data_IF_112860028773
#
_entry.id   IF_112860028773
#
_cell.length_a   1.000
_cell.length_b   1.000
_cell.length_c   1.000
_cell.angle_alpha   90.00
_cell.angle_beta   90.00
_cell.angle_gamma   90.00
#
_symmetry.space_group_name_H-M   'P 1'
#
loop_
_entity.id
_entity.type
_entity.pdbx_description
1 polymer ?
#
# COMPACT_ATOMS: atom_id res chain seq x y z
N UNK A 1 19.67 3.17 9.29
CA UNK A 1 20.43 4.08 10.30
C UNK A 1 21.43 4.41 10.20
N UNK A 2 21.50 5.08 9.23
CA UNK A 2 22.95 5.75 9.14
C UNK A 2 23.29 6.13 10.13
N UNK A 3 22.99 6.83 11.30
CA UNK A 3 23.32 8.02 12.46
C UNK A 3 23.70 6.78 13.18
N UNK A 4 23.23 5.92 13.58
CA UNK A 4 23.40 4.47 14.99
C UNK A 4 25.14 3.86 14.32
N UNK A 5 25.08 3.74 12.78
CA UNK A 5 26.26 3.40 12.31
C UNK A 5 27.61 4.78 12.68
N UNK A 6 27.05 5.67 11.81
CA UNK A 6 28.22 6.28 12.33
C UNK A 6 28.25 6.83 13.85
N UNK A 7 28.07 6.66 14.62
CA UNK A 7 28.45 7.02 15.88
C UNK A 7 29.11 5.86 16.57
N UNK A 8 28.81 4.59 16.09
CA UNK A 8 29.59 3.24 16.74
C UNK A 8 31.09 3.42 15.94
N UNK A 9 30.90 4.33 14.76
CA UNK A 9 32.35 3.82 13.77
C UNK A 9 33.11 5.44 14.44
N UNK A 10 32.60 6.14 14.92
CA UNK A 10 33.65 7.28 15.48
C UNK A 10 33.91 7.24 16.82
N UNK A 11 33.01 6.51 17.91
CA UNK A 11 33.36 5.92 19.08
C UNK A 11 34.64 4.63 18.73
N UNK A 12 34.62 3.83 17.73
CA UNK A 12 35.67 2.75 17.88
C UNK A 12 36.68 3.60 17.86
N UNK A 13 36.72 5.02 16.51
CA UNK A 13 37.35 5.58 15.93
C UNK A 13 38.44 6.13 17.47
N UNK A 14 37.51 6.53 18.29
CA UNK A 14 38.26 7.19 18.96
C UNK A 14 39.03 6.45 20.17
N UNK A 15 38.22 5.60 20.60
CA UNK A 15 38.50 3.91 21.17
C UNK A 15 40.16 3.99 21.11
N UNK A 16 40.84 3.23 19.28
CA UNK A 16 41.12 3.30 19.06
C UNK A 16 42.68 4.28 19.35
N UNK A 17 42.41 5.39 18.90
CA UNK A 17 43.33 6.66 19.19
C UNK A 17 43.67 7.12 20.82
N UNK A 18 42.88 6.78 21.51
CA UNK A 18 42.99 6.57 22.99
C UNK A 18 44.20 5.35 23.78
N UNK A 19 43.87 4.14 22.77
CA UNK A 19 44.27 2.78 23.36
C UNK A 19 45.59 3.19 22.75
N UNK A 20 46.52 4.03 21.43
CA UNK A 20 47.51 4.28 20.91
C UNK A 20 47.86 5.03 22.35
N UNK A 21 47.53 5.98 22.38
CA UNK A 21 47.99 6.94 23.69
C UNK A 21 48.54 6.12 24.95
N UNK A 22 47.52 5.17 25.21
CA UNK A 22 47.57 4.75 26.57
C UNK A 22 48.41 3.48 26.64
N UNK A 23 49.10 3.02 25.71
CA UNK A 23 49.72 1.80 25.34
C UNK A 23 49.38 0.50 25.89
N UNK A 24 47.80 0.42 25.72
CA UNK A 24 46.96 -1.16 26.23
C UNK A 24 47.29 -1.38 24.75
N UNK A 25 47.23 -2.95 25.10
CA UNK A 25 46.79 -4.10 24.47
C UNK A 25 45.83 -3.77 23.76
N UNK A 26 45.40 -4.87 22.53
CA UNK A 26 44.28 -5.00 22.36
C UNK A 26 43.16 -5.71 22.84
N UNK A 27 42.00 -5.51 22.85
CA UNK A 27 41.11 -6.04 23.27
C UNK A 27 39.94 -6.78 22.63
N UNK A 28 40.32 -7.97 21.74
CA UNK A 28 39.61 -8.63 20.47
C UNK A 28 38.22 -9.40 21.06
N UNK A 29 38.16 -9.63 22.16
CA UNK A 29 36.93 -10.20 22.83
C UNK A 29 36.04 -8.99 23.02
N UNK A 30 36.15 -7.39 23.53
CA UNK A 30 34.99 -7.04 24.02
C UNK A 30 34.21 -5.91 22.86
N UNK A 31 35.36 -6.00 21.79
CA UNK A 31 34.92 -5.65 20.34
C UNK A 31 33.90 -6.89 19.46
N UNK A 32 34.11 -8.13 19.59
CA UNK A 32 33.59 -9.24 19.03
C UNK A 32 32.24 -9.52 19.86
N UNK A 33 32.38 -9.33 21.40
CA UNK A 33 31.06 -9.33 22.04
C UNK A 33 29.89 -7.75 21.63
N UNK A 34 30.52 -7.11 21.40
CA UNK A 34 29.65 -5.80 20.75
C UNK A 34 29.29 -5.52 19.50
N UNK A 35 29.74 -6.14 18.46
CA UNK A 35 29.82 -6.87 17.44
C UNK A 35 28.56 -7.79 16.77
N UNK A 36 28.96 -9.39 17.94
CA UNK A 36 28.07 -9.75 18.22
C UNK A 36 26.36 -8.94 18.57
N UNK A 37 26.69 -8.33 19.43
CA UNK A 37 25.12 -7.61 20.19
C UNK A 37 24.74 -6.91 18.96
N UNK A 38 25.33 -6.13 18.38
CA UNK A 38 25.13 -5.23 17.09
C UNK A 38 24.32 -6.35 15.97
N UNK A 39 25.16 -6.97 15.49
CA UNK A 39 24.25 -7.54 14.71
C UNK A 39 23.35 -8.46 15.36
N UNK A 40 22.90 -9.32 16.65
CA UNK A 40 21.83 -9.67 17.08
C UNK A 40 20.72 -8.42 17.14
N UNK A 41 20.68 -7.25 17.58
CA UNK A 41 20.04 -6.33 17.64
C UNK A 41 19.61 -5.52 16.20
N UNK A 42 20.42 -5.56 15.19
CA UNK A 42 20.27 -5.82 13.50
C UNK A 42 19.29 -6.69 13.04
N UNK A 43 19.73 -7.83 13.23
CA UNK A 43 18.56 -8.55 12.66
C UNK A 43 17.02 -8.60 13.96
N UNK A 44 17.29 -8.30 14.60
CA UNK A 44 16.02 -8.16 15.73
C UNK A 44 14.57 -6.89 14.70
N UNK A 45 15.78 -5.97 14.76
CA UNK A 45 15.12 -4.92 13.78
C UNK A 45 14.87 -5.06 12.31
N UNK A 46 15.46 -6.07 11.77
CA UNK A 46 15.40 -6.37 10.44
C UNK A 46 14.05 -7.14 10.27
N UNK A 47 13.80 -8.36 11.20
CA UNK A 47 12.90 -9.09 11.37
C UNK A 47 11.47 -8.43 11.57
N UNK A 48 11.68 -7.45 12.45
CA UNK A 48 10.75 -6.45 13.16
C UNK A 48 9.88 -5.57 11.47
N UNK A 49 10.74 -4.73 10.55
CA UNK A 49 10.40 -4.23 9.62
C UNK A 49 10.01 -4.88 8.53
N UNK A 50 10.80 -5.93 8.42
CA UNK A 50 9.96 -6.76 7.02
C UNK A 50 8.66 -6.91 6.61
N UNK A 51 8.11 -7.34 7.92
CA UNK A 51 6.40 -7.20 7.82
C UNK A 51 5.46 -5.85 7.06
N UNK A 52 6.27 -5.23 7.54
CA UNK A 52 5.28 -3.68 6.91
C UNK A 52 6.13 -3.31 5.61
N UNK A 53 7.47 -3.81 4.97
CA UNK A 53 7.87 -3.51 3.94
C UNK A 53 7.24 -4.01 2.74
N UNK A 54 6.85 -5.56 3.55
CA UNK A 54 6.28 -6.98 2.15
C UNK A 54 4.61 -6.20 2.03
N UNK A 55 3.97 -5.42 3.38
CA UNK A 55 2.61 -5.28 3.21
C UNK A 55 2.59 -4.11 2.62
N UNK A 56 3.51 -2.61 1.91
CA UNK A 56 3.52 -1.95 1.35
C UNK A 56 3.92 -2.41 -0.10
N UNK A 57 5.22 -2.89 -0.56
CA UNK A 57 4.85 -3.31 -1.43
C UNK A 57 3.75 -4.60 -2.02
N UNK A 58 2.84 -5.26 -1.33
CA UNK A 58 1.55 -5.72 -1.81
C UNK A 58 0.66 -4.68 -1.98
N UNK A 59 0.52 -3.81 -1.12
CA UNK A 59 -0.60 -2.59 -1.59
C UNK A 59 -0.29 -1.68 -3.27
N UNK A 60 1.54 -1.21 -3.28
CA UNK A 60 1.35 -1.06 -4.46
C UNK A 60 1.39 -1.81 -5.57
N UNK A 61 1.59 -3.18 -5.74
CA UNK A 61 1.57 -4.42 -6.87
C UNK A 61 0.07 -4.76 -7.12
N UNK A 62 -0.91 -4.35 -6.02
CA UNK A 62 -2.10 -4.41 -6.12
C UNK A 62 -2.92 -3.25 -7.21
N UNK A 63 -2.64 -2.25 -6.31
CA UNK A 63 -2.91 -0.87 -7.29
C UNK A 63 -2.71 -0.52 -8.65
N UNK A 64 -1.14 -1.22 -9.26
CA UNK A 64 -0.74 -1.25 -10.46
C UNK A 64 -1.49 -2.10 -11.61
N UNK A 65 -1.71 -3.88 -10.13
CA UNK A 65 -2.45 -4.59 -11.28
C UNK A 65 -3.75 -4.20 -11.65
N UNK A 66 -4.35 -3.35 -10.66
CA UNK A 66 -5.99 -2.84 -11.00
C UNK A 66 -6.20 -1.86 -12.11
N UNK A 67 -4.97 -0.75 -12.13
CA UNK A 67 -4.38 0.50 -12.86
C UNK A 67 -4.43 -0.69 -14.30
N UNK A 68 -3.74 -1.87 -14.46
CA UNK A 68 -3.26 -2.42 -16.11
C UNK A 68 -4.52 -2.96 -16.42
N UNK A 69 -5.77 -3.31 -15.12
CA UNK A 69 -6.86 -4.10 -15.49
C UNK A 69 -8.03 -2.92 -16.33
N UNK A 70 -8.40 -2.23 -15.83
CA UNK A 70 -8.50 -0.88 -16.30
C UNK A 70 -8.10 0.17 -17.12
N UNK A 71 -6.92 0.02 -17.39
CA UNK A 71 -6.64 0.52 -19.25
C UNK A 71 -7.13 -0.27 -20.38
N UNK A 72 -7.39 -1.13 -20.39
CA UNK A 72 -8.27 -2.29 -21.10
C UNK A 72 -9.17 -1.73 -21.53
N UNK A 73 -9.80 -1.11 -20.72
CA UNK A 73 -11.11 -0.37 -20.71
C UNK A 73 -10.86 0.82 -22.20
N UNK A 74 -10.21 1.51 -21.98
CA UNK A 74 -9.45 2.65 -23.14
C UNK A 74 -9.90 1.88 -24.63
N UNK A 75 -9.68 0.70 -24.81
CA UNK A 75 -10.35 -0.10 -25.82
C UNK A 75 -11.87 0.27 -26.16
N UNK A 76 -12.51 0.23 -25.09
CA UNK A 76 -13.87 0.45 -24.74
C UNK A 76 -14.17 2.14 -24.58
N UNK A 77 -13.73 2.95 -25.03
CA UNK A 77 -13.95 4.26 -25.20
C UNK A 77 -14.24 4.69 -24.17
N UNK A 78 -13.34 4.47 -22.66
CA UNK A 78 -13.10 5.17 -21.56
C UNK A 78 -12.01 5.71 -21.45
N UNK A 79 -12.05 7.09 -20.93
CA UNK A 79 -10.37 7.81 -20.46
C UNK A 79 -10.56 7.18 -19.04
N UNK A 80 -9.14 6.81 -18.82
CA UNK A 80 -8.63 6.06 -17.71
C UNK A 80 -7.80 7.27 -16.68
N UNK A 81 -7.96 7.65 -15.83
CA UNK A 81 -7.06 8.51 -15.15
C UNK A 81 -6.60 8.16 -13.60
N UNK A 82 -5.72 8.27 -13.64
CA UNK A 82 -4.87 7.77 -12.39
C UNK A 82 -4.11 8.42 -11.61
N UNK A 83 -4.44 8.31 -10.12
CA UNK A 83 -3.94 9.36 -9.04
C UNK A 83 -4.28 10.90 -9.37
N UNK A 84 -5.64 10.82 -9.15
CA UNK A 84 -6.09 12.08 -9.25
C UNK A 84 -5.93 12.91 -8.09
N UNK A 85 -5.45 14.43 -8.04
CA UNK A 85 -5.67 15.17 -6.97
C UNK A 85 -6.40 16.04 -6.78
N UNK A 86 -6.97 16.11 -5.66
CA UNK A 86 -8.08 16.85 -4.81
C UNK A 86 -7.49 17.47 -3.95
N UNK A 87 -8.24 18.18 -3.32
CA UNK A 87 -7.96 19.42 -2.16
C UNK A 87 -7.59 18.52 -1.08
N UNK A 88 -6.05 18.08 -0.70
CA UNK A 88 -6.02 17.34 0.78
C UNK A 88 -5.88 15.64 0.86
N UNK A 89 -6.66 15.21 -0.50
CA UNK A 89 -6.76 13.91 -0.90
C UNK A 89 -6.38 13.22 -2.62
N UNK A 90 -5.84 11.93 -2.69
CA UNK A 90 -5.89 11.70 -4.41
C UNK A 90 -7.24 10.23 -4.33
N UNK A 91 -8.04 10.26 -5.54
CA UNK A 91 -8.70 9.53 -6.07
C UNK A 91 -7.46 8.60 -6.74
N UNK A 92 -7.41 7.31 -6.66
CA UNK A 92 -6.62 5.91 -7.34
C UNK A 92 -6.94 5.84 -8.51
N UNK A 93 -8.23 6.11 -8.87
CA UNK A 93 -8.97 5.76 -10.82
C UNK A 93 -9.57 6.55 -10.45
N UNK A 94 -9.97 7.20 -11.71
CA UNK A 94 -11.15 8.13 -12.77
C UNK A 94 -11.81 7.20 -14.02
N UNK A 95 -12.21 6.41 -14.32
CA UNK A 95 -12.31 6.24 -15.99
C UNK A 95 -14.22 7.23 -16.09
N UNK A 96 -14.34 7.79 -17.22
CA UNK A 96 -14.94 9.13 -18.06
C UNK A 96 -15.59 8.12 -19.45
N UNK A 97 -16.64 7.74 -19.59
CA UNK A 97 -16.94 6.75 -20.79
C UNK A 97 -18.65 6.59 -20.91
N UNK A 98 -18.57 5.77 -22.25
CA UNK A 98 -20.18 6.45 -22.74
C UNK A 98 -21.43 5.67 -21.12
N UNK A 99 -20.88 5.48 -20.42
CA UNK A 99 -21.68 4.56 -19.17
C UNK A 99 -21.82 5.83 -18.27
N UNK A 100 -20.96 6.77 -18.14
CA UNK A 100 -20.96 7.76 -17.22
C UNK A 100 -19.64 7.91 -16.81
N UNK A 101 -19.56 8.51 -15.70
CA UNK A 101 -18.11 8.69 -14.33
C UNK A 101 -18.17 7.85 -13.42
N UNK A 102 -17.07 7.75 -13.23
CA UNK A 102 -16.60 6.23 -12.33
C UNK A 102 -15.06 6.66 -11.40
N UNK A 103 -15.47 6.70 -10.14
CA UNK A 103 -14.21 6.90 -9.40
C UNK A 103 -14.28 5.31 -8.57
N UNK A 104 -12.61 4.76 -8.77
CA UNK A 104 -12.19 3.35 -8.42
C UNK A 104 -11.22 3.59 -6.85
N UNK A 105 -11.46 3.36 -5.81
CA UNK A 105 -10.50 3.23 -4.97
C UNK A 105 -10.30 1.87 -4.83
N UNK A 106 -8.86 1.66 -4.43
CA UNK A 106 -8.40 0.79 -4.71
C UNK A 106 -7.80 -0.14 -3.49
N UNK A 107 -8.33 -0.95 -2.60
CA UNK A 107 -7.55 -1.75 -0.98
C UNK A 107 -6.94 -3.21 -1.23
N UNK A 108 -5.91 -3.39 -1.42
CA UNK A 108 -5.28 -4.59 -0.90
C UNK A 108 -5.12 -5.29 -0.14
N UNK A 109 -5.87 -5.99 0.27
CA UNK A 109 -5.81 -6.82 1.69
C UNK A 109 -5.10 -8.25 1.78
N UNK A 110 -4.61 -8.86 2.56
CA UNK A 110 -3.82 -10.19 2.79
C UNK A 110 -5.07 -11.23 3.09
N UNK A 111 -4.96 -12.01 2.25
CA UNK A 111 -5.98 -13.46 2.44
C UNK A 111 -5.90 -14.08 4.11
N UNK A 112 -7.08 -14.14 4.83
CA UNK A 112 -6.48 -15.05 6.22
C UNK A 112 -6.34 -15.54 6.11
N UNK A 113 -5.19 -16.70 6.56
CA UNK A 113 -4.73 -17.94 6.20
C UNK A 113 -5.75 -19.15 6.18
N UNK A 114 -7.04 -18.96 6.89
CA UNK A 114 -8.44 -19.83 7.44
C UNK A 114 -9.25 -19.59 6.45
N UNK A 115 -9.62 -18.75 6.10
CA UNK A 115 -10.73 -18.09 5.27
C UNK A 115 -11.20 -17.57 3.65
N UNK A 116 -12.17 -18.04 3.35
CA UNK A 116 -12.75 -17.47 2.09
C UNK A 116 -12.50 -16.49 2.43
N UNK A 117 -11.43 -15.17 1.50
CA UNK A 117 -11.85 -14.04 1.34
C UNK A 117 -13.29 -13.09 0.77
N UNK A 118 -14.07 -13.68 0.66
CA UNK A 118 -15.26 -13.51 -0.53
C UNK A 118 -15.04 -11.52 0.13
N UNK A 119 -15.56 -10.91 -0.42
CA UNK A 119 -15.59 -9.32 -0.30
C UNK A 119 -17.06 -9.25 -1.02
N UNK A 120 -18.08 -9.34 0.51
CA UNK A 120 -19.33 -9.12 -0.08
C UNK A 120 -19.33 -7.47 0.41
N UNK A 121 -19.72 -6.69 -0.63
CA UNK A 121 -20.57 -5.00 -0.64
C UNK A 121 -21.85 -5.17 -0.40
N UNK A 122 -22.18 -5.41 0.98
CA UNK A 122 -23.84 -4.77 1.12
C UNK A 122 -24.25 -3.28 0.95
N UNK A 123 -24.62 -3.00 0.05
CA UNK A 123 -24.98 -1.09 -0.06
C UNK A 123 -23.56 -0.40 0.68
N UNK A 124 -24.25 -0.32 2.02
CA UNK A 124 -23.62 0.85 2.70
C UNK A 124 -22.32 -0.02 4.03
N UNK A 125 -22.19 -1.43 3.64
CA UNK A 125 -21.59 -1.62 4.50
C UNK A 125 -20.56 -2.92 4.21
N UNK A 126 -19.40 -3.24 3.88
CA UNK A 126 -18.27 -3.77 3.24
C UNK A 126 -17.90 -5.15 4.59
N UNK A 127 -18.07 -6.56 3.83
CA UNK A 127 -17.71 -7.57 5.00
C UNK A 127 -16.42 -8.03 3.78
N UNK A 128 -15.20 -8.41 4.75
CA UNK A 128 -14.37 -9.27 4.14
C UNK A 128 -14.21 -10.61 4.91
N UNK A 129 -15.15 -11.88 4.60
CA UNK A 129 -14.25 -12.99 5.74
C UNK A 129 -15.53 -12.08 7.18
N UNK A 130 -14.94 -12.89 7.90
CA UNK A 130 -15.29 -12.32 9.61
C UNK A 130 -14.55 -10.76 9.75
N UNK A 131 -14.31 -10.29 8.77
CA UNK A 131 -12.99 -9.20 9.20
C UNK A 131 -14.12 -7.92 9.14
N UNK A 132 -14.54 -7.14 9.64
CA UNK A 132 -15.33 -5.98 9.56
C UNK A 132 -13.86 -4.81 9.89
N UNK A 133 -13.86 -3.71 8.71
CA UNK A 133 -12.75 -2.71 8.41
C UNK A 133 -13.39 -2.14 9.78
N UNK A 134 -12.20 -1.34 9.87
CA UNK A 134 -12.14 -0.36 11.04
C UNK A 134 -12.62 1.16 10.82
N UNK A 135 -12.77 1.08 9.47
CA UNK A 135 -12.90 2.60 8.55
C UNK A 135 -13.84 2.35 7.37
N UNK A 136 -14.89 2.78 7.26
CA UNK A 136 -16.10 2.07 6.39
C UNK A 136 -15.18 3.06 4.92
N UNK A 137 -14.78 1.59 4.66
CA UNK A 137 -14.24 2.47 3.34
C UNK A 137 -15.02 3.16 1.80
N UNK A 138 -16.48 3.05 2.21
CA UNK A 138 -17.55 3.13 1.48
C UNK A 138 -17.61 4.70 1.49
N UNK A 139 -17.15 5.24 2.61
CA UNK A 139 -17.75 6.58 3.36
C UNK A 139 -16.93 7.73 2.24
N UNK A 140 -15.53 6.67 2.18
CA UNK A 140 -14.55 7.83 1.50
C UNK A 140 -14.36 7.37 -0.29
N UNK A 141 -15.39 6.36 -0.37
CA UNK A 141 -15.46 6.15 -2.00
C UNK A 141 -16.33 6.77 -2.62
N UNK A 142 -17.48 7.21 -1.59
CA UNK A 142 -19.06 8.27 -1.96
C UNK A 142 -18.28 9.34 -1.97
N UNK A 143 -17.49 9.74 -0.79
CA UNK A 143 -17.38 11.07 -0.82
C UNK A 143 -16.23 11.74 -2.04
N UNK A 144 -15.14 11.20 -2.43
CA UNK A 144 -14.66 10.89 -3.72
C UNK A 144 -15.64 11.22 -4.85
N UNK A 145 -16.62 10.69 -5.22
CA UNK A 145 -17.17 10.54 -5.94
C UNK A 145 -18.12 12.06 -5.80
N UNK A 146 -18.46 11.80 -5.20
CA UNK A 146 -19.79 13.37 -4.45
C UNK A 146 -18.49 14.73 -5.06
N UNK A 147 -17.48 14.23 -4.68
CA UNK A 147 -16.25 15.95 -5.16
C UNK A 147 -15.99 15.91 -6.67
N UNK A 148 -15.93 14.31 -7.22
CA UNK A 148 -15.51 14.06 -8.51
C UNK A 148 -16.65 15.19 -9.45
N UNK A 149 -18.33 14.43 -9.20
CA UNK A 149 -18.97 15.25 -9.65
C UNK A 149 -19.45 16.97 -9.59
N UNK A 150 -18.56 17.33 -8.63
CA UNK A 150 -18.60 18.52 -8.09
C UNK A 150 -17.74 19.40 -9.23
N UNK A 151 -16.27 18.93 -9.23
CA UNK A 151 -15.39 19.07 -10.00
C UNK A 151 -15.55 19.08 -11.59
N UNK A 152 -16.33 18.22 -12.03
CA UNK A 152 -16.79 17.87 -13.26
C UNK A 152 -18.04 19.22 -13.41
N UNK A 153 -18.91 19.08 -12.64
CA UNK A 153 -20.05 20.47 -12.83
C UNK A 153 -19.13 21.64 -12.64
N UNK A 154 -18.66 22.41 -12.13
CA UNK A 154 -17.64 23.56 -12.57
C UNK A 154 -16.71 23.84 -13.54
N UNK A 155 -16.29 22.61 -13.88
CA UNK A 155 -15.33 22.47 -15.61
C UNK A 155 -15.78 22.53 -16.37
N UNK A 156 -16.91 22.12 -16.12
CA UNK A 156 -17.92 21.81 -17.73
C UNK A 156 -19.08 22.58 -17.63
N UNK A 157 -19.70 22.98 -16.71
CA UNK A 157 -20.81 23.79 -16.77
C UNK A 157 -21.82 22.82 -16.95
N UNK A 158 -21.85 21.59 -16.63
CA UNK A 158 -22.98 20.25 -16.85
C UNK A 158 -22.72 19.57 -15.76
N UNK A 159 -23.83 18.77 -15.38
CA UNK A 159 -24.06 17.50 -14.76
C UNK A 159 -23.34 16.35 -15.19
N UNK A 160 -22.72 15.61 -14.86
CA UNK A 160 -22.57 14.13 -15.51
C UNK A 160 -23.64 13.29 -15.27
N UNK A 161 -23.55 12.61 -16.14
CA UNK A 161 -25.29 11.47 -16.89
C UNK A 161 -25.62 10.74 -15.06
N UNK A 162 -23.77 10.19 -14.74
CA UNK A 162 -24.11 9.53 -13.44
C UNK A 162 -22.52 9.17 -12.68
N UNK A 163 -22.55 9.06 -11.58
CA UNK A 163 -21.16 9.20 -11.11
C UNK A 163 -21.48 8.09 -9.99
N UNK A 164 -20.34 7.01 -9.91
CA UNK A 164 -20.67 6.32 -9.35
C UNK A 164 -19.24 5.71 -8.58
N UNK A 165 -19.30 5.30 -7.06
CA UNK A 165 -18.30 4.84 -6.12
C UNK A 165 -17.99 3.58 -6.48
N UNK A 166 -16.72 3.03 -6.95
CA UNK A 166 -16.88 1.62 -6.72
C UNK A 166 -15.46 1.44 -5.89
N UNK A 167 -15.43 1.28 -4.97
CA UNK A 167 -14.06 0.23 -4.07
C UNK A 167 -13.62 -0.72 -4.64
N UNK A 168 -12.44 -0.86 -5.32
CA UNK A 168 -12.15 -2.24 -6.02
C UNK A 168 -11.35 -2.74 -5.00
N UNK A 169 -11.21 -3.94 -4.75
CA UNK A 169 -10.93 -5.24 -3.98
C UNK A 169 -9.75 -6.01 -4.94
N UNK A 170 -8.50 -5.97 -4.47
CA UNK A 170 -7.76 -6.79 -5.32
C UNK A 170 -6.80 -7.94 -4.21
N UNK A 171 -7.38 -9.11 -4.87
CA UNK A 171 -6.66 -10.47 -3.45
C UNK A 171 -5.15 -10.68 -4.13
N UNK A 172 -4.38 -10.69 -3.62
CA UNK A 172 -2.99 -10.75 -4.15
C UNK A 172 -2.73 -12.58 -4.08
N UNK A 173 -2.67 -13.01 -5.27
CA UNK A 173 -2.27 -14.60 -5.26
C UNK A 173 -1.38 -14.84 -4.04
N UNK A 174 -1.90 -16.24 -2.88
CA UNK A 174 -0.67 -16.78 -2.32
C UNK A 174 0.76 -17.11 -3.37
N UNK A 175 1.68 -16.83 -2.76
CA UNK A 175 2.70 -17.48 -3.52
C UNK A 175 3.10 -18.90 -3.54
N UNK A 176 2.58 -19.88 -2.96
CA UNK A 176 2.88 -20.90 -3.14
C UNK A 176 0.80 -21.83 -4.12
N UNK A 177 0.91 -21.67 -5.48
CA UNK A 177 -0.37 -22.48 -6.07
C UNK A 177 -0.30 -22.22 -7.39
N UNK A 178 -0.25 -22.69 -7.93
CA UNK A 178 -0.59 -22.55 -9.54
C UNK A 178 -1.90 -22.18 -10.44
N UNK A 179 -2.54 -21.71 -9.83
CA UNK A 179 -4.44 -21.08 -9.84
C UNK A 179 -3.68 -19.91 -10.96
N UNK A 180 -4.59 -19.53 -12.25
CA UNK A 180 -4.40 -18.37 -13.07
C UNK A 180 -5.16 -17.74 -12.28
N UNK A 181 -4.91 -16.32 -12.12
CA UNK A 181 -5.68 -15.08 -11.40
C UNK A 181 -7.11 -15.51 -11.50
N UNK A 182 -7.64 -14.95 -10.76
CA UNK A 182 -9.47 -15.34 -10.61
C UNK A 182 -9.55 -13.90 -11.08
N UNK A 183 -10.01 -13.13 -11.66
CA UNK A 183 -10.73 -11.95 -12.05
C UNK A 183 -10.97 -11.26 -11.11
N UNK A 184 -10.35 -9.93 -10.84
CA UNK A 184 -11.04 -8.78 -10.03
C UNK A 184 -12.34 -8.64 -10.02
N UNK A 185 -12.61 -8.80 -8.84
CA UNK A 185 -14.37 -8.76 -8.91
C UNK A 185 -14.74 -7.74 -8.60
N UNK A 186 -14.81 -6.89 -9.73
CA UNK A 186 -15.83 -5.64 -10.62
C UNK A 186 -17.31 -6.31 -9.48
N UNK A 187 -17.27 -6.06 -8.46
CA UNK A 187 -19.08 -6.46 -8.21
C UNK A 187 -19.54 -5.37 -8.19
N UNK A 188 -19.98 -4.96 -9.48
CA UNK A 188 -21.50 -4.09 -9.83
C UNK A 188 -21.65 -3.00 -8.74
N UNK A 189 -21.03 -1.60 -8.80
CA UNK A 189 -22.20 -0.38 -8.88
C UNK A 189 -22.56 -0.53 -9.99
#
# INVERSE_FOLDING_TARGET
MPGLTAILALTMTGWEWWRYYAEKPPQPMLFSLLAMAYLAFAAWQFHRFLPRLRALRQGMEGERAVGQFLERLRERGYHVFHDVLGDGFNVDHVLIGPAGVFSIETKTWSKPLKDDARVICLGDSLRIGPLEPDRNPIIQAVAQAAWLKQLLSESTGSLPKSTAACPDFVQPKPMTGSSPPRRPALQAC
#
